data_IF_908317682162
#
_entry.id   IF_908317682162
#
_cell.length_a   1.000
_cell.length_b   1.000
_cell.length_c   1.000
_cell.angle_alpha   90.00
_cell.angle_beta   90.00
_cell.angle_gamma   90.00
#
_symmetry.space_group_name_H-M   'P 1'
#
loop_
_entity.id
_entity.type
_entity.pdbx_description
1 polymer ?
#
# COMPACT_ATOMS: atom_id res chain seq x y z
N UNK A 1 8.57 22.59 -67.38
CA UNK A 1 9.64 23.53 -67.04
C UNK A 1 9.00 24.19 -65.70
N UNK A 2 10.41 23.29 -64.78
CA UNK A 2 10.34 23.85 -63.84
C UNK A 2 9.40 23.42 -62.61
N UNK A 3 10.34 22.04 -61.99
CA UNK A 3 9.82 21.79 -60.80
C UNK A 3 10.37 22.78 -60.13
N UNK A 4 9.55 23.24 -58.59
CA UNK A 4 9.76 23.00 -57.22
C UNK A 4 8.29 23.14 -56.51
N UNK A 5 8.29 22.89 -55.26
CA UNK A 5 8.69 22.25 -54.24
C UNK A 5 7.99 22.00 -52.68
N UNK A 6 8.41 20.61 -51.79
CA UNK A 6 7.92 20.90 -50.39
C UNK A 6 7.06 20.39 -50.11
N UNK A 7 7.27 19.51 -49.58
CA UNK A 7 6.13 18.93 -48.06
C UNK A 7 4.71 18.33 -48.35
N UNK A 8 4.86 16.71 -47.72
CA UNK A 8 4.99 16.19 -46.47
C UNK A 8 4.96 15.08 -46.69
N UNK A 9 6.23 14.63 -46.18
CA UNK A 9 6.31 13.52 -45.84
C UNK A 9 5.44 13.39 -44.47
N UNK A 10 4.51 11.90 -44.28
CA UNK A 10 4.39 11.37 -43.07
C UNK A 10 4.78 10.11 -43.33
N UNK A 11 5.98 10.17 -43.05
CA UNK A 11 6.75 9.08 -42.15
C UNK A 11 5.99 7.62 -42.47
N UNK A 12 7.00 7.01 -43.90
CA UNK A 12 6.82 5.33 -43.40
C UNK A 12 8.58 5.43 -42.89
N UNK A 13 8.46 4.87 -41.65
CA UNK A 13 9.85 4.76 -40.82
C UNK A 13 9.58 3.16 -40.99
N UNK A 14 10.65 1.91 -41.38
CA UNK A 14 10.98 0.82 -41.08
C UNK A 14 11.78 -0.24 -40.12
N UNK A 15 11.78 -0.78 -39.93
CA UNK A 15 12.35 -2.33 -39.55
C UNK A 15 13.48 -2.26 -38.55
N UNK A 16 13.38 -2.62 -37.14
CA UNK A 16 14.44 -3.15 -36.48
C UNK A 16 15.21 -2.66 -35.30
N UNK A 17 14.69 -3.00 -34.01
CA UNK A 17 15.62 -3.00 -32.78
C UNK A 17 15.02 -3.71 -32.12
N UNK A 18 15.93 -5.41 -31.83
CA UNK A 18 15.59 -5.88 -30.47
C UNK A 18 15.69 -5.77 -29.09
N UNK A 19 15.21 -6.14 -28.11
CA UNK A 19 15.59 -6.51 -26.92
C UNK A 19 15.25 -6.17 -25.58
N UNK A 20 14.13 -6.86 -24.78
CA UNK A 20 14.45 -7.27 -23.13
C UNK A 20 13.97 -6.09 -22.48
N UNK A 21 12.90 -6.02 -22.22
CA UNK A 21 12.13 -4.98 -21.01
C UNK A 21 10.77 -5.58 -20.50
N UNK A 22 10.83 -5.63 -19.05
CA UNK A 22 9.85 -6.06 -18.29
C UNK A 22 8.28 -5.57 -18.79
N UNK A 23 7.41 -5.90 -18.75
CA UNK A 23 5.91 -5.59 -18.61
C UNK A 23 6.21 -5.39 -17.00
N UNK A 24 6.84 -4.59 -16.69
CA UNK A 24 6.73 -4.39 -15.32
C UNK A 24 6.04 -2.42 -15.18
N UNK A 25 4.09 -2.81 -14.92
CA UNK A 25 3.79 -1.72 -14.65
C UNK A 25 4.66 -0.67 -13.50
N UNK A 26 5.10 0.51 -14.00
CA UNK A 26 5.71 1.17 -13.20
C UNK A 26 4.57 1.91 -13.00
N UNK A 27 3.99 1.57 -11.64
CA UNK A 27 3.11 2.23 -10.68
C UNK A 27 4.08 3.48 -10.55
N UNK A 28 3.79 4.81 -11.05
CA UNK A 28 4.84 6.02 -10.94
C UNK A 28 4.59 5.99 -9.62
N UNK A 29 5.88 5.91 -8.50
CA UNK A 29 5.71 5.20 -7.20
C UNK A 29 5.09 6.54 -6.05
N UNK A 30 3.96 6.58 -6.35
CA UNK A 30 3.46 7.88 -5.20
C UNK A 30 3.57 6.85 -3.95
N UNK A 31 4.40 7.72 -3.23
CA UNK A 31 5.03 7.37 -2.15
C UNK A 31 4.32 7.04 -0.95
N UNK A 32 3.58 5.81 -1.13
CA UNK A 32 2.24 5.47 0.01
C UNK A 32 2.90 5.37 1.22
N UNK A 33 2.64 6.13 1.79
CA UNK A 33 3.59 6.16 3.64
C UNK A 33 2.02 5.50 4.33
N UNK A 34 2.24 4.91 5.32
CA UNK A 34 1.92 3.73 6.03
C UNK A 34 2.43 3.66 7.47
N UNK A 35 1.36 2.79 8.39
CA UNK A 35 1.93 2.54 9.73
C UNK A 35 2.90 1.58 9.56
N UNK A 36 3.35 0.40 8.51
CA UNK A 36 4.10 -0.27 8.80
C UNK A 36 3.82 -1.28 9.54
N UNK A 37 2.90 -2.39 9.09
CA UNK A 37 1.69 -3.34 9.93
C UNK A 37 1.28 -4.43 9.27
N UNK A 38 1.73 -5.58 9.24
CA UNK A 38 1.27 -6.69 8.74
C UNK A 38 -0.26 -7.02 9.26
N UNK A 39 -1.83 -7.27 8.58
CA UNK A 39 -2.94 -7.74 8.68
C UNK A 39 -2.86 -8.39 8.24
N UNK A 40 -3.96 -9.67 8.62
CA UNK A 40 -4.19 -10.76 8.02
C UNK A 40 -5.81 -10.49 8.36
N UNK A 41 -6.58 -11.05 7.27
CA UNK A 41 -8.04 -11.12 7.61
C UNK A 41 -8.61 -13.23 7.96
N UNK A 42 -9.26 -12.45 9.15
CA UNK A 42 -9.92 -13.78 9.70
C UNK A 42 -11.32 -13.99 8.69
N UNK A 43 -11.26 -15.07 9.30
CA UNK A 43 -13.05 -16.23 8.94
C UNK A 43 -13.94 -15.40 8.95
N UNK A 44 -13.86 -14.31 10.42
CA UNK A 44 -15.27 -13.05 10.70
C UNK A 44 -15.13 -12.06 9.53
N UNK A 45 -14.15 -11.65 8.95
CA UNK A 45 -13.47 -10.85 7.93
C UNK A 45 -12.78 -9.51 8.87
N UNK A 46 -13.07 -9.87 10.14
CA UNK A 46 -12.00 -9.13 11.26
C UNK A 46 -10.47 -8.91 10.51
N UNK A 47 -9.79 -7.99 10.62
CA UNK A 47 -8.00 -7.82 10.37
C UNK A 47 -7.40 -7.82 11.23
N UNK A 48 -6.47 -8.91 11.45
CA UNK A 48 -5.58 -9.07 13.38
C UNK A 48 -4.18 -8.68 12.42
N UNK A 49 -3.26 -8.11 13.17
CA UNK A 49 -2.41 -7.66 13.25
C UNK A 49 -1.41 -9.36 13.47
N UNK A 50 -1.08 -9.30 12.25
CA UNK A 50 -0.15 -10.58 12.31
C UNK A 50 1.52 -10.42 12.63
N UNK A 51 1.79 -9.16 12.23
CA UNK A 51 3.60 -8.72 13.06
C UNK A 51 3.37 -7.51 12.30
N UNK A 52 4.69 -7.18 12.94
CA UNK A 52 4.99 -5.33 12.69
C UNK A 52 6.03 -5.68 11.73
N UNK A 53 6.30 -4.48 11.02
CA UNK A 53 7.51 -4.31 10.16
C UNK A 53 8.70 -3.85 11.14
N UNK A 54 9.82 -4.25 11.40
CA UNK A 54 10.70 -3.90 12.14
C UNK A 54 11.38 -2.35 11.50
N UNK A 55 11.55 -1.34 12.41
CA UNK A 55 11.93 -0.14 11.89
C UNK A 55 10.49 0.71 11.31
N UNK A 56 9.34 0.30 11.16
CA UNK A 56 8.43 0.68 11.06
C UNK A 56 7.81 1.81 11.84
N UNK A 57 6.76 2.51 11.46
CA UNK A 57 6.16 3.54 12.88
C UNK A 57 5.59 2.90 13.41
N UNK A 58 4.93 2.39 13.36
CA UNK A 58 3.99 1.44 14.88
C UNK A 58 4.90 0.49 15.15
N UNK A 59 5.97 0.03 15.36
CA UNK A 59 6.91 -0.85 16.03
C UNK A 59 7.90 0.24 16.09
N UNK A 60 8.06 1.49 16.14
CA UNK A 60 8.46 2.41 16.72
C UNK A 60 8.20 2.97 17.58
N UNK A 61 6.63 3.38 17.54
CA UNK A 61 5.73 3.76 18.63
C UNK A 61 5.14 2.52 19.38
N UNK A 62 5.67 1.71 19.67
CA UNK A 62 4.77 0.58 20.03
C UNK A 62 3.78 0.18 20.59
N UNK A 63 3.57 -0.06 21.32
CA UNK A 63 1.83 -1.05 22.33
C UNK A 63 0.99 -1.33 21.19
N UNK A 64 1.66 -1.48 19.32
CA UNK A 64 0.62 -1.98 18.73
C UNK A 64 1.66 -5.00 19.41
N UNK A 65 0.98 -5.38 18.82
CA UNK A 65 1.10 -6.54 19.18
C UNK A 65 0.66 -8.13 17.98
N UNK A 66 1.50 -8.62 17.71
CA UNK A 66 0.19 -9.59 16.89
C UNK A 66 -0.62 -10.32 17.89
N UNK A 67 -1.34 -10.54 17.35
CA UNK A 67 -2.98 -11.18 17.78
C UNK A 67 -4.04 -9.75 18.25
N UNK A 68 -3.78 -8.36 17.78
CA UNK A 68 -4.58 -7.32 17.88
C UNK A 68 -5.34 -7.71 16.97
N UNK A 69 -6.49 -7.23 17.04
CA UNK A 69 -7.97 -7.05 16.26
C UNK A 69 -8.39 -5.43 15.62
N UNK A 70 -7.73 -4.58 14.58
CA UNK A 70 -8.02 -3.56 14.34
C UNK A 70 -9.44 -3.53 14.35
N UNK A 71 -9.87 -2.24 15.02
CA UNK A 71 -10.93 -1.97 15.24
C UNK A 71 -11.44 -0.57 15.20
N UNK A 72 -10.26 1.02 14.58
CA UNK A 72 -11.18 1.62 13.79
C UNK A 72 -9.58 2.39 13.63
N UNK A 73 -9.59 3.52 12.61
CA UNK A 73 -8.41 3.79 12.06
C UNK A 73 -9.22 5.80 12.26
N UNK A 74 -8.14 6.31 12.77
CA UNK A 74 -8.54 7.35 13.11
C UNK A 74 -10.29 7.99 13.75
N UNK A 75 -11.19 8.32 12.97
CA UNK A 75 -12.60 8.44 13.16
C UNK A 75 -13.24 7.68 12.32
N UNK A 76 -12.67 6.34 11.61
CA UNK A 76 -13.62 5.24 10.45
C UNK A 76 -13.22 4.05 11.41
N UNK A 77 -14.53 4.11 11.63
CA UNK A 77 -14.71 1.98 12.34
C UNK A 77 -14.01 1.31 11.00
N UNK A 78 -12.79 0.60 10.96
CA UNK A 78 -13.13 -0.53 10.08
C UNK A 78 -12.98 -1.94 10.47
N UNK A 79 -13.64 -1.97 11.30
CA UNK A 79 -13.59 -3.63 12.12
C UNK A 79 -14.85 -4.34 10.80
N UNK A 80 -14.38 -5.50 10.44
CA UNK A 80 -14.80 -5.96 9.22
C UNK A 80 -15.13 -5.37 7.96
N UNK A 81 -14.17 -4.44 7.92
CA UNK A 81 -14.36 -3.66 6.43
C UNK A 81 -13.12 -4.27 5.08
N UNK A 82 -13.43 -4.52 4.26
CA UNK A 82 -12.38 -4.77 2.96
C UNK A 82 -11.32 -4.03 2.78
N UNK A 83 -10.15 -4.81 2.54
CA UNK A 83 -8.86 -4.67 2.93
C UNK A 83 -8.59 -3.17 2.27
N UNK A 84 -9.48 -2.92 0.82
CA UNK A 84 -9.40 -2.02 0.17
C UNK A 84 -9.75 -0.49 0.93
N UNK A 85 -10.49 -0.76 1.80
CA UNK A 85 -11.40 0.45 2.88
C UNK A 85 -9.95 0.62 3.46
N UNK A 86 -9.70 -0.08 4.16
CA UNK A 86 -8.56 0.04 5.45
C UNK A 86 -7.64 0.51 4.75
N UNK A 87 -6.50 -0.04 3.79
CA UNK A 87 -5.70 0.11 2.98
C UNK A 87 -5.91 1.90 2.59
N UNK A 88 -6.82 1.92 2.56
CA UNK A 88 -7.11 3.60 2.35
C UNK A 88 -7.18 5.11 3.14
N UNK A 89 -7.44 4.28 4.49
CA UNK A 89 -7.31 4.92 5.76
C UNK A 89 -6.14 4.75 6.74
N UNK A 90 -5.12 3.51 6.09
CA UNK A 90 -3.89 3.11 6.67
C UNK A 90 -3.02 4.11 5.83
N UNK A 91 -2.90 4.17 4.66
CA UNK A 91 -1.99 4.60 3.64
C UNK A 91 -2.37 6.38 3.35
N UNK A 92 -1.34 7.02 3.05
CA UNK A 92 -2.10 8.59 3.30
C UNK A 92 -0.89 9.51 2.96
N UNK A 93 -1.05 10.41 3.30
CA UNK A 93 0.11 11.38 3.78
C UNK A 93 1.24 11.20 4.50
N UNK A 94 2.97 11.66 4.45
CA UNK A 94 3.76 11.32 4.82
C UNK A 94 3.47 12.42 6.41
N UNK A 95 4.48 11.90 7.05
CA UNK A 95 4.28 12.80 8.28
C UNK A 95 2.84 13.27 9.07
N UNK A 96 1.79 12.48 8.53
CA UNK A 96 1.04 12.71 9.60
C UNK A 96 0.39 11.84 10.55
N UNK A 97 -0.46 12.17 11.60
CA UNK A 97 -0.47 10.83 12.92
C UNK A 97 -1.78 10.78 11.96
N UNK A 98 -1.78 8.96 12.21
CA UNK A 98 -3.07 8.53 12.64
C UNK A 98 -3.47 7.80 14.09
N UNK A 99 -4.43 7.87 14.37
CA UNK A 99 -4.93 7.17 15.38
C UNK A 99 -5.60 5.49 15.09
N UNK A 100 -4.74 4.61 15.34
CA UNK A 100 -5.40 3.54 15.55
C UNK A 100 -5.96 2.81 16.70
N UNK A 101 -6.93 2.03 16.70
CA UNK A 101 -7.46 1.77 18.02
C UNK A 101 -7.94 -0.14 17.40
N UNK A 102 -7.30 -0.33 18.46
CA UNK A 102 -7.25 -2.11 17.83
C UNK A 102 -7.67 -2.36 19.68
N UNK A 103 -8.10 -3.54 19.33
CA UNK A 103 -9.04 -4.05 20.25
C UNK A 103 -8.05 -5.67 20.84
N UNK A 104 -7.55 -5.93 22.34
CA UNK A 104 -6.87 -6.49 22.91
C UNK A 104 -7.80 -7.38 23.88
N UNK A 105 -8.45 -8.63 23.82
CA UNK A 105 -8.83 -9.01 25.20
C UNK A 105 -10.48 -8.48 25.16
N UNK A 106 -11.03 -7.98 24.79
CA UNK A 106 -11.94 -7.30 24.63
C UNK A 106 -11.59 -5.74 25.18
N UNK A 107 -10.29 -5.15 25.42
CA UNK A 107 -9.63 -3.95 25.96
C UNK A 107 -10.01 -2.93 24.31
N UNK A 108 -10.01 -1.96 23.94
CA UNK A 108 -9.94 -1.15 23.11
C UNK A 108 -8.32 0.03 23.48
N UNK A 109 -7.19 -0.70 22.80
CA UNK A 109 -6.36 0.23 22.58
C UNK A 109 -6.40 1.11 21.91
N UNK A 110 -5.92 2.46 21.93
CA UNK A 110 -5.45 3.53 21.12
C UNK A 110 -4.33 3.99 20.77
N UNK A 111 -3.56 4.02 20.09
CA UNK A 111 -2.71 4.37 19.79
C UNK A 111 -2.66 5.77 18.08
N UNK A 112 -1.53 6.46 18.65
CA UNK A 112 -1.17 7.46 17.98
C UNK A 112 -0.26 7.35 16.99
N UNK A 113 -0.09 6.82 15.73
CA UNK A 113 1.14 6.48 15.32
C UNK A 113 1.45 7.51 13.91
N UNK A 114 2.63 8.04 13.40
CA UNK A 114 3.01 8.97 12.53
C UNK A 114 3.81 8.15 11.38
N UNK A 115 2.57 8.61 10.39
CA UNK A 115 2.93 7.97 8.67
C UNK A 115 4.30 8.12 8.31
N UNK A 116 4.90 7.22 7.89
CA UNK A 116 6.40 7.22 7.17
C UNK A 116 5.96 6.52 6.13
N UNK A 117 7.32 7.03 4.91
CA UNK A 117 6.96 6.28 3.66
C UNK A 117 7.64 4.47 4.57
N UNK A 118 6.93 3.98 3.36
CA UNK A 118 7.02 2.52 4.04
C UNK A 118 8.11 2.00 2.82
N UNK A 119 9.31 2.03 2.99
CA UNK A 119 10.18 2.06 1.78
C UNK A 119 10.89 0.30 1.57
N UNK A 120 9.64 -0.34 2.15
CA UNK A 120 9.82 -2.18 1.79
C UNK A 120 8.70 -2.33 1.73
N UNK A 121 7.87 -2.12 0.66
CA UNK A 121 6.35 -2.62 -0.09
C UNK A 121 7.02 -4.20 0.35
N UNK A 122 6.44 -5.11 0.38
CA UNK A 122 6.55 -6.63 -0.26
C UNK A 122 6.10 -7.32 1.22
N UNK A 123 5.26 -8.45 1.29
CA UNK A 123 4.26 -8.95 0.54
C UNK A 123 2.50 -9.69 1.45
N UNK A 124 2.03 -8.87 0.61
CA UNK A 124 0.93 -10.25 1.11
C UNK A 124 1.09 -11.36 -0.03
N UNK A 125 1.51 -12.45 0.35
CA UNK A 125 1.25 -13.81 0.38
C UNK A 125 -0.39 -14.32 0.04
N UNK A 126 -0.45 -14.07 -1.80
CA UNK A 126 -1.05 -14.88 -1.75
C UNK A 126 -1.52 -16.38 -1.29
N UNK A 127 -2.58 -16.71 -0.30
CA UNK A 127 -2.46 -18.13 -0.38
C UNK A 127 -2.88 -18.67 -1.37
N UNK A 128 -2.18 -19.61 -2.43
CA UNK A 128 -2.34 -20.25 -3.43
C UNK A 128 -3.16 -21.58 -2.81
N UNK A 129 -3.88 -21.67 -2.79
CA UNK A 129 -4.79 -23.07 -2.65
C UNK A 129 -4.80 -23.68 -4.05
N UNK A 130 -4.42 -24.53 -3.94
CA UNK A 130 -5.13 -25.92 -4.73
C UNK A 130 -4.37 -25.90 -6.49
#
# INVERSE_FOLDING_TARGET
>A
MFCCDCRSDKDREPASQQQLGTNTLSFTKKNLCGIGVNFRADSTGALLVSSLIPGGPAAVTGGIQAGDVLYQVDNTVVYRCPLSHVSSCLLGEEETIVNVTFLRDDMKVTKSIVRAPVANLMMIQKANEG
#
